data_IF_443022564029
#
_entry.id   IF_443022564029
#
_cell.length_a   1.000
_cell.length_b   1.000
_cell.length_c   1.000
_cell.angle_alpha   90.00
_cell.angle_beta   90.00
_cell.angle_gamma   90.00
#
_symmetry.space_group_name_H-M   'P 1'
#
loop_
_entity.id
_entity.type
_entity.pdbx_description
1 polymer ?
#
# COMPACT_ATOMS: atom_id res chain seq x y z
N UNK A 1 -10.86 -17.26 -3.60
CA UNK A 1 -10.79 -15.82 -3.13
C UNK A 1 -9.37 -15.08 -3.39
N UNK A 2 -9.89 -13.54 -3.24
CA UNK A 2 -8.61 -12.69 -3.29
C UNK A 2 -8.69 -11.77 -1.99
N UNK A 3 -7.21 -11.97 -1.42
CA UNK A 3 -7.40 -11.23 -0.45
C UNK A 3 -6.75 -9.47 -0.29
N UNK A 4 -7.14 -8.79 -0.25
CA UNK A 4 -5.84 -6.99 -0.52
C UNK A 4 -5.85 -6.65 0.62
N UNK A 5 -4.21 -6.73 0.82
CA UNK A 5 -3.91 -5.93 1.49
C UNK A 5 -3.35 -4.92 0.77
N UNK A 6 -3.54 -3.66 1.85
CA UNK A 6 -3.27 -1.74 1.59
C UNK A 6 -2.24 -1.38 3.02
N UNK A 7 -0.97 -0.90 2.31
CA UNK A 7 -0.74 0.15 3.07
C UNK A 7 -1.25 1.33 2.91
N UNK A 8 -1.76 2.36 3.06
CA UNK A 8 -2.14 3.71 2.65
C UNK A 8 -1.49 4.49 3.05
N UNK A 9 -1.17 5.77 2.78
CA UNK A 9 -0.29 6.49 2.72
C UNK A 9 -0.47 7.68 1.98
N UNK A 10 -0.71 8.88 2.24
CA UNK A 10 -1.02 9.62 1.17
C UNK A 10 0.47 9.96 0.10
N UNK A 11 1.98 9.56 0.17
CA UNK A 11 2.59 9.56 -0.62
C UNK A 11 3.10 8.67 -1.38
N UNK A 12 2.71 6.98 -1.14
CA UNK A 12 3.26 5.94 -1.34
C UNK A 12 2.67 4.91 -1.15
N UNK A 13 0.93 5.11 -0.95
CA UNK A 13 0.45 4.37 -1.20
C UNK A 13 0.03 2.83 -1.80
N UNK A 14 0.37 1.58 -0.91
CA UNK A 14 0.48 0.21 -1.60
C UNK A 14 -0.73 -0.88 -1.45
N UNK A 15 -0.89 -1.84 -2.19
CA UNK A 15 -1.94 -2.83 -2.26
C UNK A 15 -1.12 -4.30 -2.66
N UNK A 16 -0.92 -5.18 -1.72
CA UNK A 16 -0.64 -6.63 -2.17
C UNK A 16 -2.21 -7.41 -2.31
N UNK A 17 -2.10 -7.84 -3.90
CA UNK A 17 -3.54 -8.87 -4.26
C UNK A 17 -2.67 -10.21 -4.37
N UNK A 18 -3.33 -10.68 -3.13
CA UNK A 18 -2.96 -12.16 -3.05
C UNK A 18 -4.42 -13.56 -3.45
N UNK A 19 -4.36 -14.11 -4.48
CA UNK A 19 -5.08 -15.05 -4.82
C UNK A 19 -4.74 -16.41 -4.18
N UNK A 20 -5.61 -16.66 -3.66
CA UNK A 20 -6.05 -18.25 -2.80
C UNK A 20 -4.43 -18.29 -2.30
N UNK A 21 -3.82 -17.20 -1.57
CA UNK A 21 -2.56 -17.59 -0.89
C UNK A 21 -1.61 -18.34 -1.34
N UNK A 22 -1.48 -17.96 -2.71
CA UNK A 22 -0.41 -18.40 -3.54
C UNK A 22 0.07 -17.16 -5.35
N UNK A 23 -0.92 -16.67 -5.09
CA UNK A 23 -0.05 -15.86 -6.41
C UNK A 23 -0.47 -14.23 -5.61
N UNK A 24 0.34 -13.48 -6.09
CA UNK A 24 0.79 -12.24 -5.42
C UNK A 24 1.15 -11.03 -6.63
N UNK A 25 0.16 -10.18 -6.68
CA UNK A 25 0.05 -9.10 -7.09
C UNK A 25 0.50 -7.69 -6.46
N UNK A 26 1.47 -6.84 -6.82
CA UNK A 26 1.39 -5.59 -6.27
C UNK A 26 0.61 -4.47 -6.92
N UNK A 27 0.64 -3.10 -6.38
CA UNK A 27 0.38 -2.08 -6.70
C UNK A 27 0.83 -0.69 -6.07
N UNK A 28 1.42 -0.44 -6.63
CA UNK A 28 1.57 1.24 -5.61
C UNK A 28 1.83 2.41 -6.72
N UNK A 29 1.36 3.35 -6.04
CA UNK A 29 1.39 4.63 -6.28
C UNK A 29 3.29 5.20 -6.46
N UNK A 30 3.15 6.47 -7.04
CA UNK A 30 4.58 6.65 -7.33
C UNK A 30 4.88 8.40 -7.02
N UNK A 31 4.90 8.96 -5.82
CA UNK A 31 4.79 10.54 -5.51
C UNK A 31 5.32 10.74 -7.06
N UNK A 32 5.37 12.12 -7.33
CA UNK A 32 5.35 12.95 -8.61
C UNK A 32 7.03 14.02 -8.46
N UNK A 33 6.80 13.50 -6.90
CA UNK A 33 8.54 14.25 -7.15
C UNK A 33 9.67 13.25 -6.48
N UNK A 34 9.47 12.11 -7.16
CA UNK A 34 10.55 10.94 -7.40
C UNK A 34 11.08 11.49 -8.50
N UNK A 35 12.49 11.19 -8.16
CA UNK A 35 13.42 11.56 -9.05
C UNK A 35 13.47 10.92 -10.43
N UNK A 36 13.65 11.23 -11.39
CA UNK A 36 13.74 10.97 -12.68
C UNK A 36 14.54 9.60 -12.92
N UNK A 37 15.69 9.28 -12.36
CA UNK A 37 16.04 8.53 -12.28
C UNK A 37 15.97 6.94 -11.45
N UNK A 38 14.96 7.21 -10.59
CA UNK A 38 14.52 6.47 -9.63
C UNK A 38 13.43 5.95 -10.65
N UNK A 39 12.15 7.19 -10.74
CA UNK A 39 11.28 6.77 -11.51
C UNK A 39 11.48 6.05 -13.14
N UNK A 40 12.54 6.22 -14.01
CA UNK A 40 12.59 4.95 -14.85
C UNK A 40 13.40 3.74 -14.16
N UNK A 41 13.79 3.77 -13.27
CA UNK A 41 14.16 1.99 -12.69
C UNK A 41 12.96 1.30 -12.35
N UNK A 42 11.84 2.76 -12.19
CA UNK A 42 10.68 1.50 -11.67
C UNK A 42 10.11 1.38 -12.96
N UNK A 43 9.78 2.33 -13.85
CA UNK A 43 9.50 1.67 -14.82
C UNK A 43 9.70 0.46 -15.68
N UNK A 44 11.40 0.62 -15.56
CA UNK A 44 12.01 -0.94 -16.09
C UNK A 44 11.69 -1.84 -15.38
N UNK A 45 11.14 -1.85 -13.84
CA UNK A 45 10.78 -2.81 -12.87
C UNK A 45 9.54 -3.71 -13.41
N UNK A 46 8.86 -2.54 -13.71
CA UNK A 46 7.10 -3.26 -14.14
C UNK A 46 7.13 -3.31 -15.79
N UNK A 47 8.12 -3.19 -16.48
CA UNK A 47 8.49 -3.71 -17.86
C UNK A 47 8.50 -5.39 -17.65
N UNK A 48 9.53 -5.62 -16.95
CA UNK A 48 10.10 -6.68 -17.10
C UNK A 48 9.43 -7.37 -15.85
N UNK A 49 8.45 -7.12 -14.84
CA UNK A 49 7.86 -7.87 -13.87
C UNK A 49 6.37 -7.75 -14.09
N UNK A 50 5.15 -8.09 -14.97
CA UNK A 50 3.94 -8.20 -14.93
C UNK A 50 2.79 -7.92 -14.03
N UNK A 51 3.79 -8.96 -12.49
CA UNK A 51 3.26 -8.85 -10.95
C UNK A 51 3.35 -7.19 -10.25
N UNK A 52 4.23 -6.09 -10.60
CA UNK A 52 4.88 -5.09 -10.05
C UNK A 52 4.04 -3.92 -10.76
N UNK A 53 2.99 -3.37 -10.27
CA UNK A 53 2.35 -2.08 -10.91
C UNK A 53 2.33 -1.01 -10.36
N UNK A 54 3.11 -0.16 -10.88
CA UNK A 54 3.40 1.27 -10.80
C UNK A 54 2.13 2.64 -11.15
N UNK A 55 1.75 3.31 -10.24
CA UNK A 55 1.12 4.09 -10.89
C UNK A 55 2.07 5.74 -10.73
N UNK A 56 2.10 6.19 -11.69
CA UNK A 56 3.11 7.84 -11.37
C UNK A 56 1.94 8.76 -11.42
N UNK A 57 1.73 9.15 -10.19
CA UNK A 57 0.90 10.03 -9.71
C UNK A 57 2.03 11.49 -10.52
N UNK A 58 0.87 12.39 -10.64
CA UNK A 58 0.68 13.77 -11.61
C UNK A 58 1.42 15.03 -10.24
N UNK A 59 1.72 16.01 -9.97
CA UNK A 59 2.21 17.19 -9.22
C UNK A 59 0.79 17.42 -8.34
N UNK A 60 0.67 17.60 -7.28
CA UNK A 60 -0.54 18.02 -6.58
C UNK A 60 -0.29 19.15 -6.83
N UNK A 61 -2.13 19.99 -7.04
CA UNK A 61 -2.47 21.19 -7.09
C UNK A 61 -2.11 21.75 -5.98
N UNK A 62 -1.73 23.39 -5.72
CA UNK A 62 -1.38 23.66 -4.59
C UNK A 62 -1.40 25.53 -4.91
N UNK A 63 -2.16 26.41 -4.30
CA UNK A 63 -2.76 27.30 -4.71
C UNK A 63 -0.98 28.11 -4.93
N UNK A 64 -1.25 28.95 -5.36
CA UNK A 64 -0.43 30.37 -6.16
C UNK A 64 0.62 30.72 -4.96
N UNK A 65 1.50 31.02 -5.04
CA UNK A 65 2.36 31.46 -3.53
C UNK A 65 1.53 33.10 -3.49
N UNK A 66 1.40 33.60 -2.33
CA UNK A 66 1.39 34.83 -1.71
C UNK A 66 -0.60 34.99 -1.93
N UNK A 67 -1.40 33.78 -2.40
CA UNK A 67 -2.95 34.06 -2.62
C UNK A 67 -3.11 32.78 -1.25
N UNK A 68 -1.99 31.93 -0.53
CA UNK A 68 -3.01 30.76 -0.05
C UNK A 68 -4.39 31.77 1.13
N UNK A 69 -5.32 30.83 0.96
CA UNK A 69 -6.30 30.74 2.12
C UNK A 69 -6.61 29.69 2.77
N UNK A 70 -6.96 29.52 3.84
CA UNK A 70 -7.15 28.43 4.72
C UNK A 70 -8.19 27.41 4.13
N UNK A 71 -9.39 28.36 3.75
CA UNK A 71 -10.08 27.44 2.17
C UNK A 71 -10.10 26.70 1.32
N UNK A 72 -9.13 27.84 0.64
CA UNK A 72 -8.84 26.66 -0.94
C UNK A 72 -7.55 26.14 -0.21
N UNK A 73 -6.57 25.70 0.70
CA UNK A 73 -5.78 24.77 0.89
C UNK A 73 -6.21 23.98 1.49
N UNK A 74 -7.47 23.36 2.06
CA UNK A 74 -8.39 22.65 2.25
C UNK A 74 -9.54 22.25 1.00
N UNK A 75 -9.51 23.03 0.47
CA UNK A 75 -10.16 22.56 -0.79
C UNK A 75 -9.30 21.82 -2.31
N UNK A 76 -8.19 22.71 -1.71
CA UNK A 76 -7.23 21.66 -2.66
C UNK A 76 -6.74 20.39 -2.25
N UNK A 77 -6.86 20.24 -0.74
CA UNK A 77 -6.03 19.11 -0.25
C UNK A 77 -7.17 18.07 -0.36
N UNK A 78 -8.64 18.42 -0.52
CA UNK A 78 -9.43 17.46 -0.53
C UNK A 78 -9.27 16.59 -1.57
N UNK A 79 -9.34 17.70 -2.93
CA UNK A 79 -9.56 16.97 -4.22
C UNK A 79 -8.07 16.08 -4.80
N UNK A 80 -6.94 16.61 -4.01
CA UNK A 80 -5.88 15.66 -4.14
C UNK A 80 -6.31 14.66 -3.50
N UNK A 81 -6.81 14.30 -2.70
CA UNK A 81 -7.17 12.84 -1.80
C UNK A 81 -7.83 12.29 -2.78
N UNK A 82 -9.17 12.91 -2.61
CA UNK A 82 -9.74 12.00 -4.02
C UNK A 82 -9.22 11.90 -4.95
N UNK A 83 -8.06 11.94 -5.72
CA UNK A 83 -7.92 11.93 -6.95
C UNK A 83 -6.38 10.52 -6.69
N UNK A 84 -6.13 10.95 -5.59
CA UNK A 84 -5.21 9.97 -5.48
C UNK A 84 -6.22 8.53 -4.94
N UNK A 85 -6.71 8.37 -4.19
CA UNK A 85 -7.89 7.79 -3.54
C UNK A 85 -8.69 7.16 -4.91
N UNK A 86 -9.11 7.93 -6.06
CA UNK A 86 -9.70 7.20 -7.28
C UNK A 86 -8.17 6.40 -8.56
N UNK A 87 -7.46 6.75 -8.22
CA UNK A 87 -6.42 6.19 -8.88
C UNK A 87 -6.01 5.09 -8.67
N UNK A 88 -5.68 4.79 -7.17
CA UNK A 88 -5.51 3.77 -6.22
C UNK A 88 -6.40 2.61 -6.47
N UNK A 89 -7.63 3.08 -6.25
CA UNK A 89 -8.80 2.37 -6.08
C UNK A 89 -9.02 1.52 -7.48
N UNK A 90 -9.34 2.23 -8.75
CA UNK A 90 -9.22 2.11 -9.75
C UNK A 90 -8.06 1.03 -10.16
N UNK A 91 -6.52 1.05 -9.90
CA UNK A 91 -5.81 0.17 -10.64
C UNK A 91 -5.78 -1.12 -9.76
N UNK A 92 -6.17 -1.10 -8.13
CA UNK A 92 -6.50 -2.21 -7.33
C UNK A 92 -7.95 -2.94 -8.23
N UNK A 93 -8.94 -2.25 -8.62
CA UNK A 93 -9.62 -2.95 -9.64
C UNK A 93 -9.68 -3.49 -11.07
N UNK A 94 -8.32 -3.31 -11.54
CA UNK A 94 -7.85 -3.61 -13.01
C UNK A 94 -7.60 -5.08 -12.69
N UNK A 95 -7.08 -5.58 -11.04
CA UNK A 95 -6.24 -6.27 -11.22
C UNK A 95 -7.31 -7.78 -10.62
N UNK A 96 -9.02 -6.81 -10.19
CA UNK A 96 -9.45 -8.28 -9.26
C UNK A 96 -10.35 -8.38 -10.83
N UNK A 97 -11.37 -9.72 -10.43
CA UNK A 97 -12.50 -9.86 -11.73
C UNK A 97 -13.97 -9.48 -11.07
N UNK A 98 -14.66 -9.34 -11.51
CA UNK A 98 -16.30 -9.12 -11.21
C UNK A 98 -16.71 -10.20 -9.88
N UNK A 99 -16.20 -12.04 -10.27
CA UNK A 99 -16.86 -12.50 -9.77
C UNK A 99 -15.93 -13.28 -8.47
N UNK A 100 -14.74 -12.44 -8.36
CA UNK A 100 -13.59 -12.50 -7.37
C UNK A 100 -14.28 -12.64 -6.04
N UNK A 101 -14.58 -13.95 -5.14
CA UNK A 101 -14.88 -13.35 -3.60
C UNK A 101 -13.69 -12.57 -3.11
N UNK A 102 -14.10 -11.66 -2.59
CA UNK A 102 -13.02 -10.16 -2.25
C UNK A 102 -12.94 -10.00 -0.34
N UNK A 103 -11.73 -10.09 0.05
CA UNK A 103 -11.40 -9.61 1.95
C UNK A 103 -10.53 -8.47 1.06
N UNK A 104 -10.49 -7.70 1.81
CA UNK A 104 -9.76 -6.28 1.69
C UNK A 104 -9.04 -6.35 3.64
N UNK A 105 -8.20 -5.67 3.33
CA UNK A 105 -7.23 -5.43 4.75
C UNK A 105 -6.75 -4.18 5.32
N UNK A 106 -6.83 -3.18 5.84
CA UNK A 106 -5.92 -1.81 5.77
C UNK A 106 -5.55 -1.70 6.56
N UNK A 107 -4.42 -1.53 6.66
CA UNK A 107 -3.62 -0.62 7.83
C UNK A 107 -4.48 0.33 8.63
N UNK A 108 -4.62 0.31 10.06
CA UNK A 108 -5.01 1.15 11.13
C UNK A 108 -3.68 2.48 10.96
N UNK A 109 -4.52 3.85 11.26
CA UNK A 109 -3.75 4.77 11.60
C UNK A 109 -3.08 4.76 12.82
N UNK A 110 -1.46 5.32 12.72
CA UNK A 110 -0.55 5.05 13.82
C UNK A 110 -0.52 5.80 14.94
N UNK A 111 -1.21 5.67 16.31
CA UNK A 111 -0.99 6.02 17.00
C UNK A 111 -0.14 7.53 17.34
N UNK A 112 1.17 7.28 16.93
CA UNK A 112 2.15 7.93 17.17
C UNK A 112 2.25 9.46 15.96
N UNK A 113 1.54 9.20 14.98
CA UNK A 113 1.45 10.15 14.37
C UNK A 113 0.07 11.91 15.11
N UNK A 114 0.26 12.77 15.00
CA UNK A 114 0.28 14.29 15.71
C UNK A 114 0.04 15.35 14.89
N UNK A 115 -0.95 16.33 15.43
CA UNK A 115 -0.91 17.95 14.74
C UNK A 115 -1.57 17.57 12.99
N UNK A 116 -1.53 18.04 12.38
CA UNK A 116 -2.05 18.41 10.55
C UNK A 116 -1.50 17.27 10.01
N UNK A 117 -0.94 16.59 10.22
CA UNK A 117 0.04 15.19 9.81
C UNK A 117 -1.37 14.17 10.27
N UNK A 118 -1.66 13.95 11.20
CA UNK A 118 -2.75 13.05 11.79
C UNK A 118 -3.91 13.23 10.71
N UNK A 119 -4.11 14.65 11.17
CA UNK A 119 -5.46 15.08 10.39
C UNK A 119 -5.60 14.93 9.00
N UNK A 120 -4.57 14.92 8.06
CA UNK A 120 -4.79 14.87 6.33
C UNK A 120 -4.68 13.15 6.44
N UNK A 121 -3.87 12.56 7.11
CA UNK A 121 -3.54 10.92 7.24
C UNK A 121 -5.07 10.27 7.22
N UNK A 122 -5.68 10.95 8.54
CA UNK A 122 -7.11 10.51 8.82
C UNK A 122 -8.15 10.45 7.81
N UNK A 123 -8.38 11.74 7.04
CA UNK A 123 -8.89 12.20 5.92
C UNK A 123 -8.99 11.64 4.81
N UNK A 124 -7.51 11.16 4.13
CA UNK A 124 -7.02 10.44 3.27
C UNK A 124 -7.74 8.80 3.65
N UNK A 125 -7.23 8.01 4.67
CA UNK A 125 -7.47 6.96 4.35
C UNK A 125 -9.10 6.70 4.98
N UNK A 126 -9.89 8.12 5.60
CA UNK A 126 -11.14 7.53 5.55
C UNK A 126 -12.07 7.30 4.24
N UNK A 127 -11.51 8.31 3.05
CA UNK A 127 -11.65 8.39 2.02
C UNK A 127 -11.49 6.90 1.15
N UNK A 128 -9.74 6.56 1.25
CA UNK A 128 -9.49 5.29 0.76
C UNK A 128 -10.41 3.81 1.26
N UNK A 129 -11.31 3.89 2.73
CA UNK A 129 -12.23 2.94 3.24
C UNK A 129 -12.97 2.74 2.51
N UNK A 130 -13.92 4.27 2.46
CA UNK A 130 -15.14 4.53 1.51
C UNK A 130 -15.00 3.96 0.06
N UNK A 131 -14.13 4.10 -0.36
CA UNK A 131 -13.85 3.79 -1.89
C UNK A 131 -13.90 2.54 -2.48
N UNK A 132 -13.32 1.24 -1.28
CA UNK A 132 -12.98 0.32 -1.54
C UNK A 132 -14.35 -0.65 -0.99
N UNK A 133 -15.30 0.52 0.03
CA UNK A 133 -16.31 -0.42 0.50
C UNK A 133 -17.51 -0.10 -1.19
N UNK A 134 -17.68 0.90 -1.28
CA UNK A 134 -18.65 1.19 -2.57
C UNK A 134 -17.95 0.41 -4.25
N UNK A 135 -16.76 0.40 -4.36
CA UNK A 135 -16.26 0.15 -5.77
C UNK A 135 -16.16 -1.22 -5.55
N UNK A 136 -15.29 -2.13 -4.27
CA UNK A 136 -14.35 -3.07 -4.57
C UNK A 136 -15.50 -4.16 -3.66
N UNK A 137 -15.56 -4.14 -2.71
CA UNK A 137 -17.10 -4.98 -1.75
C UNK A 137 -18.44 -4.64 -1.66
N UNK A 138 -19.00 -3.86 -2.90
CA UNK A 138 -19.91 -3.23 -3.35
C UNK A 138 -21.06 -3.35 -2.11
N UNK A 139 -20.67 -2.64 -0.88
CA UNK A 139 -20.95 -2.39 0.49
C UNK A 139 -21.34 -3.72 1.64
N UNK A 140 -20.32 -5.05 1.09
CA UNK A 140 -19.88 -5.95 2.08
C UNK A 140 -19.34 -5.53 2.76
N UNK A 141 -19.54 -4.65 3.65
CA UNK A 141 -18.64 -3.85 4.86
C UNK A 141 -18.04 -5.27 5.80
N UNK A 142 -18.42 -6.58 6.08
CA UNK A 142 -17.86 -7.76 6.90
C UNK A 142 -16.64 -8.10 6.50
N UNK A 143 -16.51 -7.81 5.08
CA UNK A 143 -15.29 -7.92 4.37
C UNK A 143 -14.27 -6.97 4.34
N UNK A 144 -14.20 -6.09 5.24
CA UNK A 144 -13.42 -4.85 5.16
C UNK A 144 -13.16 -5.19 6.98
N UNK A 145 -11.37 -5.33 6.97
CA UNK A 145 -10.77 -5.90 7.87
C UNK A 145 -9.55 -4.29 8.25
N UNK A 146 -9.71 -4.02 9.47
CA UNK A 146 -8.93 -2.90 10.21
C UNK A 146 -7.57 -3.12 11.05
N UNK A 147 -6.62 -3.48 10.72
CA UNK A 147 -5.29 -3.81 11.76
C UNK A 147 -4.82 -3.04 12.24
N UNK A 148 -4.06 -3.24 13.48
CA UNK A 148 -3.03 -1.95 14.32
C UNK A 148 -2.17 -2.36 13.08
N UNK A 149 -1.04 -1.39 13.16
CA UNK A 149 0.56 -1.79 12.84
C UNK A 149 1.20 -2.68 13.47
N UNK A 150 1.01 -2.88 14.67
CA UNK A 150 1.78 -3.93 16.02
C UNK A 150 0.83 -5.56 15.43
N UNK A 151 -0.34 -5.49 15.08
CA UNK A 151 -0.88 -6.77 14.47
C UNK A 151 -0.36 -7.21 13.28
N UNK A 152 0.17 -6.10 12.36
CA UNK A 152 0.35 -6.55 11.31
C UNK A 152 1.32 -6.77 11.21
N UNK A 153 2.70 -6.12 11.62
CA UNK A 153 3.72 -6.47 12.18
C UNK A 153 4.28 -7.89 12.92
N UNK A 154 3.33 -8.80 13.69
CA UNK A 154 3.44 -9.94 14.40
C UNK A 154 2.83 -10.82 13.25
N UNK A 155 2.02 -10.56 12.48
CA UNK A 155 1.55 -11.42 11.34
C UNK A 155 2.72 -11.93 10.41
N UNK A 156 3.86 -11.24 10.34
CA UNK A 156 5.33 -11.84 9.77
C UNK A 156 5.92 -12.30 10.67
N UNK A 157 5.58 -12.45 12.13
CA UNK A 157 7.05 -13.06 13.21
C UNK A 157 7.78 -11.77 13.65
N UNK A 158 7.47 -10.61 13.51
CA UNK A 158 7.91 -9.77 13.81
C UNK A 158 7.45 -9.07 15.02
N UNK A 159 8.40 -8.24 15.78
CA UNK A 159 7.55 -7.72 17.30
C UNK A 159 6.89 -6.84 16.76
N UNK A 160 5.71 -6.16 17.34
CA UNK A 160 4.56 -5.43 16.82
C UNK A 160 5.77 -3.70 17.19
N UNK A 161 6.38 -3.68 17.69
CA UNK A 161 7.56 -2.34 17.77
C UNK A 161 8.57 -2.33 16.80
N UNK A 162 8.01 -3.37 15.78
CA UNK A 162 9.60 -3.98 14.81
C UNK A 162 10.77 -2.46 14.03
N UNK A 163 11.10 -2.39 13.56
CA UNK A 163 11.53 -1.26 12.87
C UNK A 163 11.15 -1.65 11.59
N UNK A 164 11.32 -0.94 10.05
CA UNK A 164 10.83 -0.86 9.10
C UNK A 164 12.21 -2.30 8.57
N UNK A 165 13.26 -2.19 8.62
CA UNK A 165 14.47 -2.52 8.14
C UNK A 165 14.31 -3.90 8.85
N UNK A 166 13.52 -4.26 10.38
CA UNK A 166 13.77 -5.40 10.85
C UNK A 166 12.41 -6.37 9.88
N UNK A 167 11.50 -6.01 9.79
CA UNK A 167 10.13 -5.88 8.81
C UNK A 167 10.91 -6.52 7.85
N UNK A 168 11.27 -6.12 6.48
CA UNK A 168 12.12 -6.08 5.30
C UNK A 168 12.35 -7.48 5.62
N UNK A 169 13.63 -7.69 6.47
CA UNK A 169 14.61 -9.12 6.53
C UNK A 169 13.78 -9.94 6.88
N UNK A 170 12.78 -10.27 8.07
CA UNK A 170 11.81 -11.25 8.14
C UNK A 170 10.76 -11.00 6.68
N UNK A 171 10.68 -10.42 6.39
CA UNK A 171 9.98 -10.76 4.54
C UNK A 171 10.46 -11.38 3.94
N UNK A 172 11.90 -11.23 3.94
CA UNK A 172 13.14 -11.82 2.96
C UNK A 172 13.23 -13.22 3.07
N UNK A 173 12.98 -13.55 4.21
CA UNK A 173 13.32 -15.16 4.95
C UNK A 173 11.95 -15.81 5.08
N UNK A 174 10.76 -15.28 4.62
CA UNK A 174 9.34 -15.83 4.57
C UNK A 174 9.32 -16.89 3.36
N UNK A 175 9.51 -18.08 4.07
CA UNK A 175 9.61 -19.19 2.64
C UNK A 175 8.18 -18.61 1.55
N UNK A 176 7.54 -18.66 2.07
CA UNK A 176 5.50 -18.18 1.17
C UNK A 176 5.94 -17.36 0.15
N UNK A 177 6.94 -16.10 0.35
CA UNK A 177 7.27 -14.94 -0.41
C UNK A 177 8.46 -15.27 -1.57
N UNK A 178 9.57 -16.49 -0.55
CA UNK A 178 10.93 -16.59 -1.29
C UNK A 178 10.48 -17.35 -2.81
N UNK A 179 9.53 -18.54 -2.55
CA UNK A 179 9.16 -19.23 -3.51
C UNK A 179 8.13 -18.67 -4.88
N UNK A 180 7.50 -18.18 -4.64
CA UNK A 180 6.34 -17.15 -5.44
C UNK A 180 6.17 -15.63 -5.73
N UNK A 181 7.43 -15.10 -5.56
CA UNK A 181 6.89 -13.53 -5.50
C UNK A 181 7.80 -12.99 -6.25
N UNK A 182 7.56 -12.37 -7.25
CA UNK A 182 7.90 -11.18 -7.77
C UNK A 182 8.73 -9.69 -7.73
N UNK A 183 8.22 -9.52 -5.95
CA UNK A 183 8.15 -8.28 -5.96
C UNK A 183 9.84 -9.18 -4.89
N UNK A 184 9.85 -10.58 -4.00
CA UNK A 184 11.23 -10.97 -3.33
C UNK A 184 12.16 -10.80 -4.67
N UNK A 185 12.25 -11.34 -5.64
CA UNK A 185 13.08 -11.89 -6.69
C UNK A 185 13.51 -10.34 -7.49
N UNK A 186 12.83 -9.37 -7.40
CA UNK A 186 13.05 -7.80 -8.26
C UNK A 186 13.77 -7.45 -6.75
N UNK A 187 13.27 -7.12 -5.50
CA UNK A 187 14.29 -6.40 -4.49
C UNK A 187 15.87 -7.01 -3.98
N UNK A 188 16.05 -8.62 -4.15
CA UNK A 188 17.42 -9.25 -4.31
C UNK A 188 17.68 -8.74 -5.62
N UNK A 189 17.32 -8.81 -6.83
CA UNK A 189 18.69 -8.23 -8.50
C UNK A 189 18.92 -7.00 -8.11
N UNK A 190 17.86 -6.20 -7.32
CA UNK A 190 18.16 -4.52 -7.47
C UNK A 190 18.61 -4.48 -6.32
N UNK A 191 19.10 -4.61 -5.02
CA UNK A 191 19.08 -4.63 -3.74
C UNK A 191 19.68 -3.00 -3.95
N UNK A 192 20.99 -2.50 -4.51
CA UNK A 192 21.95 -1.09 -4.63
C UNK A 192 20.90 -0.24 -4.89
N UNK A 193 19.74 -0.42 -5.53
CA UNK A 193 18.63 0.42 -6.20
C UNK A 193 17.84 0.56 -5.16
N UNK A 194 17.59 -0.19 -4.39
CA UNK A 194 16.62 -0.13 -3.19
C UNK A 194 16.65 0.11 -2.00
N UNK A 195 17.73 -0.31 -1.69
CA UNK A 195 18.36 -0.28 -0.28
C UNK A 195 19.24 0.59 -0.17
N UNK A 196 19.16 1.35 0.95
CA UNK A 196 20.69 2.22 1.12
C UNK A 196 20.91 2.56 2.63
N UNK A 197 21.75 1.70 3.53
CA UNK A 197 21.95 1.13 4.77
C UNK A 197 20.46 0.55 5.19
N UNK A 198 20.13 0.72 6.13
CA UNK A 198 19.02 0.01 6.60
C UNK A 198 17.51 0.54 6.47
N UNK A 199 17.41 1.19 5.53
CA UNK A 199 16.60 1.76 4.62
C UNK A 199 16.08 0.99 3.36
N UNK A 200 14.62 0.26 3.60
CA UNK A 200 14.11 0.24 2.15
C UNK A 200 13.27 1.30 1.16
N UNK A 201 13.53 1.90 0.14
CA UNK A 201 12.76 3.20 -0.28
C UNK A 201 11.77 2.60 -0.56
N UNK A 202 10.47 3.52 -0.67
CA UNK A 202 9.34 3.22 -1.28
C UNK A 202 9.36 3.47 -2.70
N UNK A 203 8.43 3.03 -3.69
CA UNK A 203 7.39 2.13 -3.07
C UNK A 203 7.41 0.82 -2.14
N UNK A 204 8.81 -0.36 -2.29
CA UNK A 204 9.02 -1.36 -1.83
C UNK A 204 9.00 -1.67 -0.52
N UNK A 205 8.92 -0.57 0.20
CA UNK A 205 8.59 -0.92 1.47
C UNK A 205 7.25 -0.73 2.05
N UNK A 206 6.74 0.36 1.54
CA UNK A 206 5.05 0.02 1.29
C UNK A 206 4.05 -1.22 0.73
N UNK A 207 5.07 -1.97 -0.56
CA UNK A 207 4.37 -2.94 -0.96
C UNK A 207 4.46 -4.10 0.38
N UNK A 208 5.34 -4.36 0.81
CA UNK A 208 6.03 -4.97 1.77
C UNK A 208 5.00 -4.88 3.46
N UNK A 209 5.13 -3.77 3.84
CA UNK A 209 3.87 -3.14 4.53
C UNK A 209 2.38 -3.86 4.07
N UNK A 210 2.03 -3.59 2.89
CA UNK A 210 0.91 -4.06 2.39
C UNK A 210 0.64 -5.71 2.39
N UNK A 211 1.85 -6.75 2.12
CA UNK A 211 1.89 -7.62 2.40
C UNK A 211 1.51 -8.44 3.90
N UNK A 212 1.87 -7.82 4.93
CA UNK A 212 1.71 -7.67 5.93
C UNK A 212 -0.12 -8.23 6.24
N UNK A 213 -0.80 -7.08 5.92
CA UNK A 213 -2.27 -7.01 5.95
C UNK A 213 -2.69 -8.51 5.46
N UNK A 214 -2.45 -8.59 4.20
CA UNK A 214 -2.97 -10.09 3.77
C UNK A 214 -2.24 -11.34 4.79
N UNK A 215 -1.36 -11.16 4.91
CA UNK A 215 -0.57 -12.19 6.02
C UNK A 215 -1.41 -12.32 7.55
N UNK A 216 -2.38 -11.41 7.59
CA UNK A 216 -2.76 -10.98 9.09
C UNK A 216 -4.51 -11.77 8.54
N UNK A 217 -4.90 -11.30 7.49
CA UNK A 217 -5.90 -12.42 7.22
C UNK A 217 -6.30 -13.41 7.26
N UNK A 218 -4.64 -14.63 6.54
CA UNK A 218 -4.55 -15.55 6.22
C UNK A 218 -4.12 -16.47 7.84
N UNK A 219 -4.31 -15.56 8.85
CA UNK A 219 -4.23 -16.21 10.27
C UNK A 219 -5.22 -16.14 10.85
N UNK A 220 -5.70 -15.32 10.22
CA UNK A 220 -7.94 -14.80 11.08
C UNK A 220 -8.42 -15.83 10.47
N UNK A 221 -8.30 -16.18 9.29
CA UNK A 221 -9.33 -17.16 8.86
C UNK A 221 -9.04 -18.74 9.06
N UNK A 222 -7.87 -19.13 9.56
CA UNK A 222 -6.85 -20.33 10.03
C UNK A 222 -7.66 -20.12 11.19
N UNK A 223 -8.08 -19.19 12.06
CA UNK A 223 -8.11 -19.59 13.95
C UNK A 223 -10.27 -19.63 13.55
N UNK A 224 -10.87 -19.86 12.01
CA UNK A 224 -12.19 -19.93 12.25
C UNK A 224 -12.50 -21.74 11.13
N UNK A 225 -11.38 -22.08 11.28
CA UNK A 225 -11.56 -23.64 10.61
C UNK A 225 -10.66 -24.80 11.82
#
# INVERSE_FOLDING_TARGET
MVVIGIDFSIQFPAACICRDFKEFQWIACVNANTTKAYRKFLEDVQAENSSLNFIFLEPRERQAKGQETYSGTERLKLANYSHLVDQFVSGIKSLVKNDDQIIVSIEGIAYGAQGNALIDISQATGMVRKAMLDKVLIGEKERLFIFSPGELKNAIGAKGNAGKFDVYQTFMKDPKIAENSSLHTCINMNTENIIKGQEVKSPFMDMIDSYLAVLKIHESLKEFD
#
